data_IF_312248886092
#
_entry.id   IF_312248886092
#
_cell.length_a   1.000
_cell.length_b   1.000
_cell.length_c   1.000
_cell.angle_alpha   90.00
_cell.angle_beta   90.00
_cell.angle_gamma   90.00
#
_symmetry.space_group_name_H-M   'P 1'
#
loop_
_entity.id
_entity.type
_entity.pdbx_description
1 polymer ?
#
# COMPACT_ATOMS: atom_id res chain seq x y z
N UNK A 1 45.55 10.52 -7.05
CA UNK A 1 44.50 9.68 -6.93
C UNK A 1 43.50 9.67 -8.04
N UNK A 2 42.89 8.13 -8.54
CA UNK A 2 42.76 7.80 -9.75
C UNK A 2 41.59 7.69 -10.74
N UNK A 3 41.81 8.99 -11.34
CA UNK A 3 39.93 9.45 -11.98
C UNK A 3 39.66 8.36 -12.69
N UNK A 4 40.39 7.37 -13.37
CA UNK A 4 40.22 6.31 -14.42
C UNK A 4 39.40 5.36 -13.51
N UNK A 5 40.05 4.68 -12.52
CA UNK A 5 39.02 3.91 -11.73
C UNK A 5 37.42 4.54 -11.11
N UNK A 6 37.57 6.18 -10.77
CA UNK A 6 36.11 6.26 -10.61
C UNK A 6 35.41 6.69 -11.62
N UNK A 7 35.77 6.51 -12.65
CA UNK A 7 34.46 6.18 -14.26
C UNK A 7 34.21 5.12 -14.43
N UNK A 8 35.32 4.09 -14.37
CA UNK A 8 35.08 3.19 -14.15
C UNK A 8 33.79 2.11 -13.80
N UNK A 9 34.14 2.64 -11.52
CA UNK A 9 32.78 2.16 -10.73
C UNK A 9 31.81 3.23 -11.10
N UNK A 10 31.77 4.27 -11.60
CA UNK A 10 30.49 5.14 -11.95
C UNK A 10 29.82 4.41 -13.16
N UNK A 11 30.12 3.72 -14.25
CA UNK A 11 29.71 2.96 -15.63
C UNK A 11 29.10 2.01 -14.91
N UNK A 12 30.17 1.05 -13.79
CA UNK A 12 29.32 -0.01 -13.19
C UNK A 12 28.42 -0.18 -12.22
N UNK A 13 28.29 0.97 -11.80
CA UNK A 13 27.29 1.29 -10.50
C UNK A 13 25.73 1.68 -11.49
N UNK A 14 26.58 2.32 -12.54
CA UNK A 14 25.20 3.02 -13.43
C UNK A 14 24.30 1.71 -14.03
N UNK A 15 25.06 0.61 -14.19
CA UNK A 15 24.13 -0.42 -15.06
C UNK A 15 23.86 -1.44 -13.96
N UNK A 16 24.13 -1.49 -12.74
CA UNK A 16 23.89 -2.27 -11.57
C UNK A 16 22.53 -1.20 -11.46
N UNK A 17 22.61 0.21 -10.98
CA UNK A 17 21.11 0.42 -10.54
C UNK A 17 19.84 0.35 -11.92
N UNK A 18 20.66 0.55 -13.28
CA UNK A 18 19.33 0.07 -14.19
C UNK A 18 19.21 -1.15 -13.72
N UNK A 19 19.81 -2.19 -14.19
CA UNK A 19 19.23 -3.66 -14.17
C UNK A 19 18.05 -3.80 -13.01
N UNK A 20 18.50 -3.28 -11.49
CA UNK A 20 17.80 -3.33 -10.71
C UNK A 20 16.30 -2.79 -10.42
N UNK A 21 16.98 -1.38 -10.74
CA UNK A 21 16.02 -0.02 -10.34
C UNK A 21 14.86 0.36 -11.43
N UNK A 22 15.22 0.45 -12.54
CA UNK A 22 14.54 0.25 -13.63
C UNK A 22 13.91 -0.09 -14.13
N UNK A 23 13.74 -1.74 -14.27
CA UNK A 23 11.97 -2.25 -14.25
C UNK A 23 11.52 -2.31 -13.03
N UNK A 24 11.71 -1.73 -11.62
CA UNK A 24 10.76 -1.39 -10.45
C UNK A 24 10.26 0.03 -10.77
N UNK A 25 11.18 0.76 -11.59
CA UNK A 25 10.67 2.20 -12.04
C UNK A 25 9.08 1.79 -13.02
N UNK A 26 9.59 0.98 -13.84
CA UNK A 26 8.29 0.69 -14.98
C UNK A 26 7.46 0.15 -14.65
N UNK A 27 7.51 -0.86 -13.98
CA UNK A 27 6.53 -1.46 -13.12
C UNK A 27 5.51 -0.50 -12.76
N UNK A 28 5.96 0.03 -11.28
CA UNK A 28 5.27 1.06 -10.53
C UNK A 28 4.74 2.26 -11.21
N UNK A 29 5.63 3.22 -12.39
CA UNK A 29 5.14 4.05 -13.05
C UNK A 29 3.41 3.40 -14.11
N UNK A 30 4.23 2.48 -14.61
CA UNK A 30 3.03 1.79 -15.70
C UNK A 30 1.35 1.46 -14.50
N UNK A 31 1.40 1.16 -13.35
CA UNK A 31 0.56 0.89 -12.36
C UNK A 31 -0.35 2.12 -12.14
N UNK A 32 0.71 3.36 -12.17
CA UNK A 32 0.67 4.73 -11.69
C UNK A 32 -0.55 5.08 -12.96
N UNK A 33 0.19 4.93 -13.86
CA UNK A 33 -0.81 5.20 -15.88
C UNK A 33 -1.91 4.51 -15.50
N UNK A 34 -1.95 3.21 -15.57
CA UNK A 34 -3.07 2.25 -15.57
C UNK A 34 -4.68 2.56 -14.42
N UNK A 35 -4.21 3.46 -13.28
CA UNK A 35 -4.79 3.87 -12.31
C UNK A 35 -4.72 5.15 -12.52
N UNK A 36 -4.78 5.83 -13.45
CA UNK A 36 -5.01 7.56 -13.77
C UNK A 36 -4.89 8.31 -12.65
N UNK A 37 -3.57 7.92 -11.72
CA UNK A 37 -2.78 8.76 -11.16
C UNK A 37 -1.80 9.52 -10.95
N UNK A 38 -1.66 9.59 -11.92
CA UNK A 38 -0.19 10.33 -12.27
C UNK A 38 -0.67 11.65 -11.84
N UNK A 39 0.57 12.24 -11.05
CA UNK A 39 0.01 13.66 -10.60
C UNK A 39 1.17 14.19 -10.06
N UNK A 40 2.21 15.77 -10.42
CA UNK A 40 3.00 15.60 -9.49
C UNK A 40 2.82 16.46 -8.22
N UNK A 41 1.96 15.93 -7.55
CA UNK A 41 1.50 16.41 -5.99
C UNK A 41 2.90 15.78 -5.32
N UNK A 42 3.27 16.55 -4.09
CA UNK A 42 3.14 15.59 -2.88
C UNK A 42 2.65 14.54 -2.52
N UNK A 43 1.31 13.78 -2.56
CA UNK A 43 1.01 12.56 -2.25
C UNK A 43 1.12 12.22 -3.04
N UNK A 44 1.07 12.22 -4.36
CA UNK A 44 1.62 11.22 -5.22
C UNK A 44 3.24 10.91 -5.27
N UNK A 45 3.79 11.86 -5.14
CA UNK A 45 5.26 11.51 -4.51
C UNK A 45 5.28 10.68 -3.28
N UNK A 46 4.94 10.81 -2.31
CA UNK A 46 4.90 9.77 -1.21
C UNK A 46 4.19 8.29 -1.42
N UNK A 47 2.56 8.57 -2.14
CA UNK A 47 2.32 6.93 -2.20
C UNK A 47 3.70 6.25 -3.74
N UNK A 48 4.05 7.06 -4.42
CA UNK A 48 4.67 6.59 -5.46
C UNK A 48 6.09 6.06 -4.72
N UNK A 49 7.13 6.30 -3.85
CA UNK A 49 7.81 6.21 -2.93
C UNK A 49 8.15 4.86 -2.13
N UNK A 50 6.62 5.06 -1.49
CA UNK A 50 6.40 3.30 -0.98
C UNK A 50 6.14 2.38 -2.19
N UNK A 51 5.25 2.77 -2.62
CA UNK A 51 5.25 1.66 -3.79
C UNK A 51 6.17 1.05 -4.85
N UNK A 52 7.07 2.16 -5.03
CA UNK A 52 8.52 1.88 -5.06
C UNK A 52 9.50 0.88 -4.49
N UNK A 53 9.15 1.37 -2.92
CA UNK A 53 10.27 0.60 -1.95
C UNK A 53 8.87 -1.03 -1.77
N UNK A 54 7.93 -1.30 -1.77
CA UNK A 54 7.39 -2.11 -2.01
C UNK A 54 7.70 -3.48 -3.06
N UNK A 55 7.81 -2.37 -4.28
CA UNK A 55 8.20 -3.57 -5.29
C UNK A 55 9.97 -3.36 -5.70
N UNK A 56 10.56 -3.15 -4.81
CA UNK A 56 12.35 -3.05 -4.35
C UNK A 56 12.19 -4.46 -3.58
N UNK A 57 11.85 -4.10 -2.56
CA UNK A 57 11.31 -5.45 -1.63
C UNK A 57 11.38 -6.68 -1.78
N UNK A 58 10.14 -6.70 -2.91
CA UNK A 58 9.47 -7.99 -3.28
C UNK A 58 10.42 -8.61 -4.19
N UNK A 59 10.85 -7.25 -5.51
CA UNK A 59 11.48 -8.28 -6.53
C UNK A 59 13.12 -8.13 -6.55
N UNK A 60 13.92 -8.68 -4.74
CA UNK A 60 15.29 -8.47 -4.44
C UNK A 60 15.74 -9.28 -4.79
N UNK A 61 16.37 -9.55 -6.07
CA UNK A 61 17.43 -11.09 -6.53
C UNK A 61 18.07 -11.70 -5.37
N UNK A 62 18.40 -10.69 -4.26
CA UNK A 62 19.26 -11.71 -2.98
C UNK A 62 18.43 -12.30 -2.21
N UNK A 63 17.14 -11.69 -2.42
CA UNK A 63 16.06 -12.44 -1.17
C UNK A 63 14.75 -12.94 -2.02
N UNK A 64 14.57 -14.08 -2.95
CA UNK A 64 13.54 -14.71 -3.31
C UNK A 64 12.80 -14.82 -2.20
N UNK A 65 13.03 -14.88 -0.81
CA UNK A 65 11.52 -15.61 -0.21
C UNK A 65 10.55 -14.39 0.63
N UNK A 66 11.22 -13.23 -0.12
CA UNK A 66 10.70 -11.66 -0.08
C UNK A 66 8.87 -11.95 -1.06
N UNK A 67 9.54 -12.57 -2.11
CA UNK A 67 7.76 -12.53 -3.00
C UNK A 67 6.53 -12.93 -2.04
N UNK A 68 5.90 -11.86 -1.99
CA UNK A 68 4.27 -11.82 -1.26
C UNK A 68 4.27 -11.69 0.03
N UNK A 69 5.51 -11.10 0.63
CA UNK A 69 5.85 -11.10 2.15
C UNK A 69 4.89 -9.43 2.54
N UNK A 70 4.20 -9.80 3.51
CA UNK A 70 3.23 -8.42 3.83
C UNK A 70 4.46 -7.00 4.35
N UNK A 71 3.93 -5.88 3.51
CA UNK A 71 4.72 -4.58 4.15
C UNK A 71 4.95 -4.50 4.93
N UNK A 72 4.32 -4.91 6.45
CA UNK A 72 4.93 -5.01 7.42
C UNK A 72 5.65 -5.96 7.99
N UNK A 73 6.61 -6.80 7.05
CA UNK A 73 7.52 -7.40 7.97
C UNK A 73 8.85 -6.73 7.18
N UNK A 74 8.70 -5.82 6.24
CA UNK A 74 9.87 -5.03 6.29
C UNK A 74 10.89 -4.40 7.38
N UNK A 75 11.87 -4.56 7.85
CA UNK A 75 12.80 -4.07 9.04
C UNK A 75 12.56 -2.55 9.51
N UNK A 76 11.91 -1.83 8.57
CA UNK A 76 12.27 -0.32 8.49
C UNK A 76 10.90 0.02 8.99
N UNK A 77 9.83 -0.96 8.81
CA UNK A 77 8.36 -0.27 9.20
C UNK A 77 7.68 -0.30 10.57
N UNK A 78 8.73 -1.19 11.18
CA UNK A 78 8.66 -1.52 12.88
C UNK A 78 8.87 -0.33 13.94
N UNK A 79 9.56 0.59 12.96
CA UNK A 79 9.76 1.73 14.06
C UNK A 79 8.48 2.56 14.66
N UNK A 80 7.16 2.36 14.56
CA UNK A 80 6.86 2.90 14.75
C UNK A 80 4.88 1.89 15.56
N UNK A 81 5.20 1.65 16.77
CA UNK A 81 4.48 0.84 17.47
C UNK A 81 3.20 0.88 17.55
N UNK A 82 2.74 2.58 17.29
CA UNK A 82 1.42 2.94 17.74
C UNK A 82 0.45 2.63 16.68
N UNK A 83 0.69 1.98 15.42
CA UNK A 83 0.11 1.56 14.02
C UNK A 83 0.30 -0.39 13.65
N UNK A 84 -0.49 -1.25 14.72
CA UNK A 84 -0.95 -2.44 14.14
C UNK A 84 -2.25 -2.23 13.48
N UNK A 85 -2.47 -0.99 12.28
CA UNK A 85 -3.27 -0.81 11.69
C UNK A 85 -2.74 -1.57 10.35
N UNK A 86 -3.47 -2.04 9.76
CA UNK A 86 -3.51 -2.94 8.66
C UNK A 86 -2.55 -1.91 7.47
N UNK A 87 -1.72 -1.79 7.25
CA UNK A 87 -0.78 -0.78 6.34
C UNK A 87 -1.99 -0.90 5.19
N UNK A 88 -2.38 0.70 5.29
CA UNK A 88 -2.87 1.23 3.54
C UNK A 88 -2.41 0.48 2.98
N UNK A 89 -2.56 -0.75 2.10
CA UNK A 89 -1.83 -0.84 0.81
C UNK A 89 -1.82 0.38 0.14
N UNK A 90 -0.52 1.09 -0.04
CA UNK A 90 -0.71 2.67 -0.46
C UNK A 90 -1.17 2.32 -2.33
N UNK A 91 -2.76 2.39 -2.33
CA UNK A 91 -3.20 2.53 -3.61
C UNK A 91 -2.76 3.64 -4.47
N UNK A 92 -2.31 3.74 -5.75
CA UNK A 92 -2.94 5.13 -6.18
C UNK A 92 -3.81 5.78 -6.22
N UNK A 93 -4.83 5.48 -6.17
CA UNK A 93 -6.25 5.43 -5.10
C UNK A 93 -7.43 4.74 -5.46
N UNK A 94 -8.20 5.15 -4.73
CA UNK A 94 -9.87 4.60 -5.09
C UNK A 94 -10.55 5.67 -6.47
N UNK A 95 -10.78 4.65 -7.21
CA UNK A 95 -11.31 5.23 -8.58
C UNK A 95 -12.41 6.04 -8.10
N UNK A 96 -12.83 7.67 -8.43
CA UNK A 96 -14.06 8.07 -8.01
C UNK A 96 -15.17 7.02 -7.86
N UNK A 97 -15.45 5.95 -8.89
CA UNK A 97 -16.77 5.28 -9.22
C UNK A 97 -16.59 4.25 -8.30
N UNK A 98 -15.48 3.25 -7.59
CA UNK A 98 -15.29 2.58 -6.48
C UNK A 98 -15.76 3.44 -5.10
N UNK A 99 -15.03 4.85 -4.88
CA UNK A 99 -15.28 5.77 -3.79
C UNK A 99 -16.36 6.25 -3.29
N UNK A 100 -17.48 6.44 -4.75
CA UNK A 100 -18.77 6.51 -4.45
C UNK A 100 -19.72 5.60 -4.75
N UNK A 101 -19.29 4.42 -4.79
CA UNK A 101 -20.11 2.97 -4.47
C UNK A 101 -19.71 2.43 -2.65
N UNK A 102 -18.43 3.11 -2.51
CA UNK A 102 -18.15 2.47 -1.04
C UNK A 102 -19.06 3.64 0.03
N UNK A 103 -18.92 4.95 -0.51
CA UNK A 103 -19.52 6.14 0.53
C UNK A 103 -21.19 5.61 0.48
N UNK A 104 -21.91 5.23 -0.83
CA UNK A 104 -23.16 5.17 -0.94
C UNK A 104 -23.77 3.41 -0.60
N UNK A 105 -22.50 3.19 -0.45
CA UNK A 105 -23.51 1.32 -0.17
C UNK A 105 -23.31 1.75 1.49
N UNK A 106 -22.17 2.35 2.39
CA UNK A 106 -22.44 2.62 3.87
C UNK A 106 -23.38 3.87 4.37
N UNK A 107 -23.33 4.37 3.33
CA UNK A 107 -24.52 5.55 3.52
C UNK A 107 -25.65 5.14 3.57
N UNK A 108 -26.47 3.90 2.90
CA UNK A 108 -27.45 3.36 2.73
C UNK A 108 -27.56 2.16 3.84
N UNK A 109 -26.21 1.54 3.84
CA UNK A 109 -26.98 0.70 5.56
C UNK A 109 -26.57 1.28 6.61
N UNK A 110 -26.17 3.07 6.79
CA UNK A 110 -26.44 3.63 8.04
C UNK A 110 -27.91 4.10 8.19
N UNK A 111 -28.63 4.29 6.84
CA UNK A 111 -29.85 4.95 7.00
C UNK A 111 -30.77 3.55 7.33
N UNK A 112 -30.28 2.46 7.24
CA UNK A 112 -31.31 1.40 7.46
C UNK A 112 -30.90 0.79 9.10
N UNK A 113 -29.72 1.00 9.21
CA UNK A 113 -29.45 0.63 10.81
C UNK A 113 -29.55 1.71 11.90
N UNK A 114 -29.82 2.94 11.25
CA UNK A 114 -30.50 3.84 12.36
C UNK A 114 -31.82 4.03 12.80
N UNK A 115 -32.64 3.24 11.67
CA UNK A 115 -34.01 3.11 12.26
C UNK A 115 -34.20 1.99 13.34
N UNK A 116 -35.39 2.88 14.24
CA UNK A 116 -35.59 1.98 15.67
C UNK A 116 -35.30 0.93 16.09
N UNK A 117 -36.23 0.02 15.23
CA UNK A 117 -37.05 -1.29 15.24
C UNK A 117 -35.38 -2.47 14.44
N UNK A 118 -34.72 -1.93 13.87
CA UNK A 118 -33.25 -2.62 13.23
C UNK A 118 -32.23 -2.24 14.10
N UNK A 119 -32.13 -1.15 15.02
CA UNK A 119 -31.27 -0.79 15.70
C UNK A 119 -31.25 -1.44 17.04
N UNK A 120 -32.61 -1.68 17.83
CA UNK A 120 -33.03 -2.29 18.76
C UNK A 120 -32.76 -4.30 18.12
N UNK A 121 -32.89 -4.44 17.17
CA UNK A 121 -32.82 -6.12 17.07
C UNK A 121 -31.13 -6.21 16.92
N UNK A 122 -30.45 -5.38 16.19
CA UNK A 122 -28.95 -5.52 16.02
C UNK A 122 -28.50 -5.37 17.51
N UNK A 123 -28.83 -4.49 18.74
CA UNK A 123 -28.61 -4.08 20.18
C UNK A 123 -28.36 -5.57 20.83
N UNK A 124 -30.05 -6.64 20.27
CA UNK A 124 -30.24 -7.81 21.00
C UNK A 124 -29.64 -8.84 20.31
N UNK A 125 -28.99 -9.09 19.26
CA UNK A 125 -28.23 -9.67 18.50
C UNK A 125 -27.03 -9.74 19.26
N UNK A 126 -26.30 -8.64 18.97
CA UNK A 126 -24.80 -7.83 20.03
C UNK A 126 -24.96 -8.71 21.45
N UNK A 127 -25.90 -8.33 22.42
CA UNK A 127 -26.00 -8.87 23.75
C UNK A 127 -25.94 -10.70 24.11
N UNK A 128 -26.58 -11.23 22.84
CA UNK A 128 -26.45 -12.46 22.68
C UNK A 128 -24.94 -13.28 22.49
N UNK A 129 -24.11 -12.44 21.63
CA UNK A 129 -23.00 -12.70 21.15
C UNK A 129 -21.66 -12.92 22.09
N UNK A 130 -21.87 -11.79 22.95
CA UNK A 130 -21.19 -11.58 24.61
C UNK A 130 -21.48 -12.63 25.28
N UNK A 131 -22.75 -13.22 25.43
CA UNK A 131 -22.74 -14.01 26.48
C UNK A 131 -22.36 -15.25 26.36
N UNK A 132 -22.50 -15.74 25.27
CA UNK A 132 -22.00 -17.33 24.72
C UNK A 132 -20.42 -17.38 25.25
N UNK A 133 -19.52 -16.34 25.26
CA UNK A 133 -17.78 -16.24 25.23
C UNK A 133 -17.86 -16.43 26.92
N UNK A 134 -18.47 -16.72 27.66
CA UNK A 134 -18.24 -16.98 28.94
C UNK A 134 -18.06 -18.80 29.05
#
# INVERSE_FOLDING_TARGET
>A
MNAKNNKINFIRLGRILESSIYPSLVRVLTEAHKADAISYNHKFCKIFMNRLAEDLWYNNPLHPERERTLVCSMPFTMVSNDLLRTPFTFSWGMSRDQAATIIQSAYRAHIVRIQPDVAEMRAFWRALTTKGRK
#
